data_IF_955581132181
#
_entry.id   IF_955581132181
#
_cell.length_a   1.000
_cell.length_b   1.000
_cell.length_c   1.000
_cell.angle_alpha   90.00
_cell.angle_beta   90.00
_cell.angle_gamma   90.00
#
_symmetry.space_group_name_H-M   'P 1'
#
loop_
_entity.id
_entity.type
_entity.pdbx_description
1 polymer ?
#
# COMPACT_ATOMS: atom_id res chain seq x y z
N UNK A 1 -12.36 -17.97 -27.58
CA UNK A 1 -12.94 -17.85 -25.58
C UNK A 1 -11.95 -16.82 -24.57
N UNK A 2 -10.79 -16.80 -25.12
CA UNK A 2 -9.75 -15.80 -24.12
C UNK A 2 -9.65 -14.48 -24.69
N UNK A 3 -10.05 -14.14 -26.03
CA UNK A 3 -9.62 -12.74 -26.58
C UNK A 3 -11.25 -12.36 -26.48
N UNK A 4 -12.29 -13.30 -26.14
CA UNK A 4 -13.62 -12.69 -25.90
C UNK A 4 -13.78 -12.07 -24.36
N UNK A 5 -13.03 -12.85 -23.42
CA UNK A 5 -12.59 -12.07 -22.06
C UNK A 5 -11.85 -10.68 -21.90
N UNK A 6 -10.85 -10.72 -22.95
CA UNK A 6 -9.93 -9.37 -23.23
C UNK A 6 -10.72 -8.04 -24.23
N UNK A 7 -11.94 -8.53 -24.36
CA UNK A 7 -12.73 -7.12 -25.05
C UNK A 7 -14.07 -7.01 -24.51
N UNK A 8 -14.16 -8.18 -23.44
CA UNK A 8 -15.33 -8.02 -22.52
C UNK A 8 -14.39 -6.87 -21.40
N UNK A 9 -12.93 -7.19 -20.65
CA UNK A 9 -12.74 -6.73 -19.81
C UNK A 9 -12.66 -5.31 -20.23
N UNK A 10 -12.02 -4.87 -21.89
CA UNK A 10 -11.48 -3.48 -22.48
C UNK A 10 -13.14 -2.68 -22.26
N UNK A 11 -14.33 -3.73 -22.83
CA UNK A 11 -15.15 -2.56 -22.64
C UNK A 11 -16.53 -2.24 -21.70
N UNK A 12 -15.79 -3.52 -20.65
CA UNK A 12 -16.30 -2.64 -19.27
C UNK A 12 -15.44 -1.98 -18.53
N UNK A 13 -13.98 -1.50 -18.64
CA UNK A 13 -13.63 -0.48 -18.92
C UNK A 13 -13.81 0.82 -19.45
N UNK A 14 -14.22 0.86 -20.63
CA UNK A 14 -14.81 1.78 -21.32
C UNK A 14 -16.24 2.29 -20.75
N UNK A 15 -16.77 1.44 -20.57
CA UNK A 15 -17.95 1.79 -19.75
C UNK A 15 -17.64 2.32 -18.36
N UNK A 16 -16.85 2.55 -17.42
CA UNK A 16 -16.67 3.15 -16.77
C UNK A 16 -16.27 4.26 -16.42
N UNK A 17 -15.12 4.40 -17.21
CA UNK A 17 -14.61 5.64 -17.88
C UNK A 17 -15.86 6.68 -18.42
N UNK A 18 -16.57 6.03 -19.09
CA UNK A 18 -17.14 7.14 -19.88
C UNK A 18 -18.92 7.39 -19.74
N UNK A 19 -19.34 6.35 -18.70
CA UNK A 19 -20.64 6.49 -17.95
C UNK A 19 -20.82 6.32 -16.55
N UNK A 20 -19.95 5.94 -15.68
CA UNK A 20 -20.25 5.62 -14.26
C UNK A 20 -18.81 5.48 -13.53
N UNK A 21 -18.39 6.43 -12.66
CA UNK A 21 -17.37 6.59 -12.11
C UNK A 21 -17.74 5.68 -10.88
N UNK A 22 -16.99 4.49 -10.43
CA UNK A 22 -17.63 3.38 -9.33
C UNK A 22 -16.96 3.89 -8.19
N UNK A 23 -15.66 4.69 -8.35
CA UNK A 23 -15.33 4.79 -7.10
C UNK A 23 -16.16 6.23 -6.39
N UNK A 24 -16.17 6.43 -4.87
CA UNK A 24 -16.33 7.94 -4.35
C UNK A 24 -15.30 8.92 -4.47
N UNK A 25 -14.05 8.68 -4.98
CA UNK A 25 -12.63 9.57 -5.32
C UNK A 25 -13.23 10.01 -6.73
N UNK A 26 -13.99 9.62 -7.69
CA UNK A 26 -13.97 10.08 -8.83
C UNK A 26 -12.79 9.07 -9.89
N UNK A 27 -12.73 10.04 -10.81
CA UNK A 27 -11.51 9.39 -11.93
C UNK A 27 -10.20 9.44 -11.56
N UNK A 28 -10.04 10.99 -10.49
CA UNK A 28 -8.91 11.69 -10.63
C UNK A 28 -8.36 10.97 -9.27
N UNK A 29 -8.58 9.60 -8.78
CA UNK A 29 -8.11 8.57 -7.48
C UNK A 29 -7.99 9.46 -6.72
N UNK A 30 -7.34 8.80 -5.72
CA UNK A 30 -7.45 9.42 -4.05
C UNK A 30 -5.40 9.79 -3.82
N UNK A 31 -4.57 9.64 -4.63
CA UNK A 31 -3.04 9.69 -4.58
C UNK A 31 -2.47 10.94 -5.00
N UNK A 32 -3.92 11.71 -5.66
CA UNK A 32 -3.02 12.84 -6.50
C UNK A 32 -2.12 13.07 -7.22
N UNK A 33 -2.36 11.63 -8.64
CA UNK A 33 -1.48 11.54 -9.38
C UNK A 33 -1.68 12.27 -10.49
N UNK A 34 -3.23 12.88 -10.80
CA UNK A 34 -3.24 14.04 -11.97
C UNK A 34 -2.27 15.27 -11.85
N UNK A 35 -2.34 15.38 -10.26
CA UNK A 35 -1.37 17.15 -10.53
C UNK A 35 -0.11 16.37 -10.93
N UNK A 36 0.83 15.61 -10.13
CA UNK A 36 1.89 15.28 -10.38
C UNK A 36 2.39 15.14 -11.96
N UNK A 37 1.41 14.26 -12.72
CA UNK A 37 1.86 13.89 -14.35
C UNK A 37 1.09 15.50 -15.05
N UNK A 38 0.12 16.29 -14.43
CA UNK A 38 0.41 17.66 -15.03
C UNK A 38 1.27 18.80 -15.22
N UNK A 39 2.46 18.90 -13.79
CA UNK A 39 3.52 19.25 -13.11
C UNK A 39 5.03 18.87 -14.10
N UNK A 40 4.88 17.61 -13.59
CA UNK A 40 5.87 17.04 -15.19
C UNK A 40 5.59 16.95 -16.08
N UNK A 41 4.17 16.86 -16.99
CA UNK A 41 4.16 17.63 -18.23
C UNK A 41 4.71 18.89 -18.46
N UNK A 42 4.65 20.08 -17.85
CA UNK A 42 5.42 21.18 -17.68
C UNK A 42 6.59 21.26 -17.30
N UNK A 43 7.43 20.30 -17.44
CA UNK A 43 8.76 20.46 -17.16
C UNK A 43 9.48 20.70 -15.63
N UNK A 44 8.71 20.43 -14.83
CA UNK A 44 8.04 20.66 -13.20
C UNK A 44 9.42 19.42 -12.36
N UNK A 45 9.92 20.09 -11.79
CA UNK A 45 10.87 18.97 -10.86
C UNK A 45 9.82 18.45 -10.43
N UNK A 46 10.29 16.30 -10.03
CA UNK A 46 8.92 15.75 -9.47
C UNK A 46 8.96 16.06 -7.60
N UNK A 47 7.86 16.47 -7.16
CA UNK A 47 7.52 17.20 -5.75
C UNK A 47 7.88 16.59 -4.36
N UNK A 48 7.97 15.49 -4.52
CA UNK A 48 8.26 14.18 -3.22
C UNK A 48 8.98 12.78 -3.64
N UNK A 49 9.35 12.53 -2.50
CA UNK A 49 9.49 11.51 -1.70
C UNK A 49 8.90 10.08 -1.38
N UNK A 50 7.43 10.74 -1.05
CA UNK A 50 6.58 9.73 -0.57
C UNK A 50 5.52 8.44 -1.83
N UNK A 51 5.77 9.07 -3.07
CA UNK A 51 5.10 8.15 -4.02
C UNK A 51 6.51 7.96 -5.44
N UNK A 52 6.61 6.44 -5.61
CA UNK A 52 7.28 6.28 -6.81
C UNK A 52 6.74 7.25 -8.14
N UNK A 53 7.70 7.39 -8.79
CA UNK A 53 7.77 8.35 -10.00
C UNK A 53 6.74 7.38 -11.47
N UNK A 54 6.68 6.07 -11.37
CA UNK A 54 5.92 5.68 -12.21
C UNK A 54 5.12 5.64 -13.17
N UNK A 55 3.53 5.71 -12.06
CA UNK A 55 2.63 6.29 -12.37
C UNK A 55 2.14 7.94 -12.70
N UNK A 56 3.13 8.76 -12.03
CA UNK A 56 3.17 10.04 -12.51
C UNK A 56 4.06 10.81 -13.55
N UNK A 57 4.82 9.50 -14.27
CA UNK A 57 5.42 10.02 -15.26
C UNK A 57 4.70 9.05 -16.91
N UNK A 58 3.71 8.20 -16.38
CA UNK A 58 2.91 7.59 -17.28
C UNK A 58 2.05 8.59 -17.42
N UNK A 59 1.59 9.22 -16.34
CA UNK A 59 0.30 10.52 -16.69
C UNK A 59 1.19 11.66 -17.78
N UNK A 60 2.11 12.38 -17.13
CA UNK A 60 2.62 13.15 -17.96
C UNK A 60 2.96 13.13 -19.71
N UNK A 61 3.39 11.73 -19.91
CA UNK A 61 3.72 11.47 -21.16
C UNK A 61 2.67 12.03 -22.06
N UNK A 62 1.24 11.36 -21.02
CA UNK A 62 0.03 11.46 -22.23
C UNK A 62 -0.64 13.25 -22.01
N UNK A 63 -0.25 13.44 -21.04
CA UNK A 63 -0.99 15.20 -20.86
C UNK A 63 0.17 16.22 -21.42
N UNK A 64 1.08 15.91 -21.99
CA UNK A 64 2.36 16.82 -22.70
C UNK A 64 1.91 16.41 -24.19
N UNK A 65 1.53 15.28 -24.81
CA UNK A 65 0.95 14.90 -25.83
C UNK A 65 -0.64 15.04 -26.43
N UNK A 66 -1.16 14.97 -25.23
CA UNK A 66 -2.72 15.31 -25.80
C UNK A 66 -3.28 16.39 -24.80
N UNK A 67 -2.59 16.91 -24.09
CA UNK A 67 -3.22 17.95 -23.14
C UNK A 67 -4.00 17.42 -22.03
N UNK A 68 -4.33 18.22 -21.04
CA UNK A 68 -4.98 17.72 -19.74
C UNK A 68 -6.48 16.97 -19.80
N UNK A 69 -6.62 15.94 -20.95
CA UNK A 69 -7.77 15.27 -21.00
C UNK A 69 -7.75 13.47 -20.30
N UNK A 70 -8.04 13.86 -18.89
CA UNK A 70 -7.86 12.40 -18.16
C UNK A 70 -8.41 10.68 -18.85
N UNK A 71 -9.33 10.64 -19.61
CA UNK A 71 -9.87 10.49 -20.17
C UNK A 71 -8.99 8.86 -21.20
N UNK A 72 -7.95 9.96 -21.72
CA UNK A 72 -6.77 9.20 -22.74
C UNK A 72 -6.36 8.16 -21.83
N UNK A 73 -4.71 8.69 -20.74
CA UNK A 73 -4.78 7.56 -20.08
C UNK A 73 -5.14 6.57 -19.33
N UNK A 74 -6.30 6.64 -19.30
CA UNK A 74 -7.38 5.77 -18.60
C UNK A 74 -7.88 5.02 -19.62
N UNK A 75 -7.72 5.35 -20.64
CA UNK A 75 -8.07 4.15 -21.76
C UNK A 75 -6.81 3.70 -22.27
N UNK A 76 -6.38 4.38 -22.22
CA UNK A 76 -4.94 3.15 -22.42
C UNK A 76 -4.46 1.92 -21.44
N UNK A 77 -5.03 2.60 -19.69
CA UNK A 77 -4.70 2.22 -18.73
C UNK A 77 -5.42 0.36 -18.89
N UNK A 78 -6.92 1.18 -19.40
CA UNK A 78 -8.06 -0.69 -19.58
C UNK A 78 -7.39 -0.93 -20.65
N UNK A 79 -6.66 -0.93 -21.80
CA UNK A 79 -6.21 -1.56 -22.61
C UNK A 79 -5.15 -2.57 -21.76
N UNK A 80 -4.11 -1.72 -21.48
CA UNK A 80 -3.37 -2.96 -20.46
C UNK A 80 -3.82 -3.66 -19.46
N UNK A 81 -4.73 -3.13 -19.14
CA UNK A 81 -5.83 -4.34 -18.14
C UNK A 81 -6.27 -5.72 -19.12
N UNK A 82 -6.81 -5.20 -20.10
CA UNK A 82 -7.56 -5.84 -21.31
C UNK A 82 -6.35 -6.98 -21.20
N UNK A 83 -5.28 -6.96 -21.31
CA UNK A 83 -4.05 -7.70 -21.92
C UNK A 83 -4.21 -8.96 -20.31
N UNK A 84 -4.38 -8.91 -19.33
CA UNK A 84 -4.38 -9.83 -18.19
C UNK A 84 -4.89 -10.92 -18.14
N UNK A 85 -5.75 -10.69 -18.60
CA UNK A 85 -6.68 -12.67 -19.06
C UNK A 85 -5.79 -13.23 -20.00
N UNK A 86 -4.72 -12.90 -20.86
CA UNK A 86 -4.03 -13.54 -21.84
C UNK A 86 -2.60 -14.16 -20.94
N UNK A 87 -2.41 -13.19 -20.33
CA UNK A 87 -1.37 -13.14 -19.30
C UNK A 87 -1.40 -14.81 -18.42
N UNK A 88 -2.63 -14.75 -17.65
CA UNK A 88 -3.11 -15.27 -16.92
C UNK A 88 -3.42 -17.26 -17.50
N UNK A 89 -3.85 -16.68 -18.93
CA UNK A 89 -3.90 -18.19 -20.12
C UNK A 89 -2.50 -18.29 -19.79
N UNK A 90 -1.33 -17.65 -20.60
CA UNK A 90 -0.23 -18.35 -21.06
C UNK A 90 0.63 -18.21 -19.74
N UNK A 91 -0.03 -18.21 -18.15
CA UNK A 91 0.53 -18.36 -17.07
C UNK A 91 0.20 -20.01 -16.80
N UNK A 92 -1.04 -20.56 -17.24
CA UNK A 92 -1.64 -21.61 -16.49
C UNK A 92 -1.20 -22.96 -17.41
N UNK A 93 -1.74 -22.66 -18.72
CA UNK A 93 -1.55 -23.09 -20.16
C UNK A 93 -0.64 -24.30 -19.57
N UNK A 94 0.64 -24.15 -19.04
CA UNK A 94 1.83 -25.48 -19.39
C UNK A 94 1.71 -26.10 -18.30
N UNK A 95 1.22 -25.79 -16.79
CA UNK A 95 0.80 -26.14 -15.64
C UNK A 95 -0.46 -26.96 -15.76
N UNK A 96 -1.82 -26.40 -16.06
CA UNK A 96 -2.89 -26.87 -15.66
C UNK A 96 -3.74 -27.34 -16.70
N UNK A 97 -2.97 -26.88 -18.18
CA UNK A 97 -4.08 -27.47 -19.47
C UNK A 97 -4.85 -26.37 -20.04
N UNK A 98 -5.54 -26.38 -21.29
CA UNK A 98 -5.80 -25.71 -22.02
C UNK A 98 -7.58 -25.54 -21.22
N UNK A 99 -8.25 -26.01 -20.40
CA UNK A 99 -9.47 -25.83 -20.01
C UNK A 99 -9.56 -24.94 -18.92
N UNK A 100 -8.43 -25.15 -18.08
CA UNK A 100 -8.16 -24.38 -16.87
C UNK A 100 -8.31 -23.19 -16.90
N UNK A 101 -6.96 -23.35 -17.96
CA UNK A 101 -6.69 -21.91 -18.62
C UNK A 101 -7.37 -21.14 -18.58
N UNK A 102 -8.16 -21.13 -19.63
CA UNK A 102 -9.24 -20.52 -20.65
C UNK A 102 -10.43 -20.48 -19.40
N UNK A 103 -10.70 -21.12 -18.63
CA UNK A 103 -11.59 -20.72 -17.18
C UNK A 103 -11.11 -19.52 -16.72
N UNK A 104 -9.51 -19.83 -16.31
CA UNK A 104 -9.06 -18.95 -15.18
C UNK A 104 -9.20 -17.26 -15.67
N UNK A 105 -8.73 -17.89 -17.69
CA UNK A 105 -8.79 -16.45 -18.06
C UNK A 105 -10.09 -15.01 -18.46
N UNK A 106 -11.39 -16.43 -18.15
CA UNK A 106 -12.61 -15.97 -18.48
C UNK A 106 -13.14 -15.18 -17.11
N UNK A 107 -13.05 -15.57 -15.89
CA UNK A 107 -12.86 -15.44 -15.00
C UNK A 107 -12.47 -14.05 -14.38
N UNK A 108 -10.86 -14.15 -14.83
CA UNK A 108 -9.82 -12.98 -14.33
C UNK A 108 -10.76 -11.68 -15.76
N UNK A 109 -11.35 -12.22 -16.54
CA UNK A 109 -11.59 -11.03 -17.49
C UNK A 109 -12.69 -10.03 -16.85
N UNK A 110 -13.92 -11.22 -16.54
CA UNK A 110 -15.08 -10.76 -16.24
C UNK A 110 -15.36 -9.95 -15.12
N UNK A 111 -14.50 -11.04 -14.01
CA UNK A 111 -14.70 -10.23 -12.81
C UNK A 111 -14.10 -9.97 -11.80
N UNK A 112 -12.84 -9.91 -12.43
CA UNK A 112 -11.49 -8.75 -12.34
C UNK A 112 -12.23 -7.92 -11.27
N UNK A 113 -11.77 -7.13 -10.28
CA UNK A 113 -11.92 -6.09 -9.48
C UNK A 113 -10.74 -4.85 -10.03
N UNK A 114 -9.70 -5.63 -10.65
CA UNK A 114 -8.85 -4.90 -11.33
C UNK A 114 -9.64 -3.41 -12.64
N UNK A 115 -10.12 -4.13 -13.00
CA UNK A 115 -11.15 -3.89 -14.02
C UNK A 115 -11.22 -2.07 -13.76
N UNK A 116 -12.00 -2.46 -12.20
CA UNK A 116 -12.71 -1.27 -11.80
C UNK A 116 -11.59 -0.17 -11.38
N UNK A 117 -10.25 -1.08 -10.91
CA UNK A 117 -9.29 0.32 -10.92
C UNK A 117 -8.57 0.84 -12.18
N UNK A 118 -8.42 -0.27 -13.08
CA UNK A 118 -7.96 0.52 -14.35
C UNK A 118 -9.10 1.37 -15.35
N UNK A 119 -10.44 1.65 -14.38
CA UNK A 119 -11.48 3.06 -14.96
C UNK A 119 -10.72 4.46 -14.00
N UNK A 120 -10.07 4.55 -13.47
CA UNK A 120 -9.60 5.38 -12.00
C UNK A 120 -8.12 5.56 -12.52
N UNK A 121 -7.54 6.97 -11.96
CA UNK A 121 -6.11 7.21 -12.01
C UNK A 121 -5.47 6.87 -10.95
N UNK A 122 -5.47 4.82 -11.08
CA UNK A 122 -4.60 4.27 -10.08
C UNK A 122 -3.77 3.58 -10.63
N UNK A 123 -2.29 3.79 -9.79
CA UNK A 123 -0.96 2.30 -10.22
C UNK A 123 -1.31 1.28 -10.04
N UNK A 124 -2.09 0.63 -9.54
CA UNK A 124 -2.47 -0.50 -9.40
C UNK A 124 -3.02 -1.25 -10.71
N UNK A 125 -3.66 -1.02 -11.22
CA UNK A 125 -4.05 -1.16 -12.74
C UNK A 125 -2.71 -1.57 -13.77
N UNK A 126 -2.12 -0.92 -14.10
CA UNK A 126 -0.49 -1.24 -14.40
C UNK A 126 0.01 -1.95 -13.57
N UNK A 127 0.15 -1.56 -12.49
CA UNK A 127 1.22 -2.44 -11.94
C UNK A 127 1.21 -4.13 -11.81
N UNK A 128 -0.65 -4.66 -12.02
CA UNK A 128 -0.88 -5.51 -11.81
C UNK A 128 -0.61 -5.91 -13.21
N UNK A 129 -0.51 -5.71 -14.35
CA UNK A 129 -0.22 -5.83 -15.39
C UNK A 129 1.21 -6.48 -15.85
N UNK A 130 2.39 -5.52 -15.24
CA UNK A 130 3.71 -5.24 -15.23
C UNK A 130 3.95 -6.59 -14.48
N UNK A 131 3.80 -6.40 -13.06
CA UNK A 131 3.77 -7.84 -11.90
C UNK A 131 3.68 -9.36 -12.75
N UNK A 132 1.86 -9.60 -13.28
CA UNK A 132 2.07 -10.58 -14.34
C UNK A 132 3.00 -11.10 -15.11
N UNK A 133 3.23 -9.73 -16.20
CA UNK A 133 3.91 -10.26 -17.35
C UNK A 133 5.34 -10.22 -16.65
N UNK A 134 5.64 -9.87 -15.99
CA UNK A 134 7.19 -10.55 -15.22
C UNK A 134 7.45 -12.12 -14.16
N UNK A 135 5.69 -12.09 -14.13
CA UNK A 135 5.92 -13.69 -13.31
C UNK A 135 5.61 -14.54 -15.09
N UNK A 136 4.81 -14.30 -15.94
CA UNK A 136 4.81 -15.18 -16.62
C UNK A 136 6.41 -15.50 -17.57
N UNK A 137 7.33 -14.14 -17.19
CA UNK A 137 8.44 -13.88 -18.23
C UNK A 137 9.25 -14.77 -17.13
N UNK A 138 9.37 -14.81 -15.84
CA UNK A 138 10.37 -15.88 -15.30
C UNK A 138 9.93 -17.17 -15.32
N UNK A 139 8.57 -17.47 -15.36
CA UNK A 139 8.16 -19.00 -15.31
C UNK A 139 8.45 -19.58 -16.58
N UNK A 140 8.75 -18.24 -17.80
CA UNK A 140 9.08 -19.10 -19.18
C UNK A 140 10.42 -19.20 -18.98
N UNK A 141 11.04 -18.07 -18.99
CA UNK A 141 12.92 -17.88 -18.63
C UNK A 141 12.95 -19.10 -17.85
N UNK A 142 12.50 -19.40 -16.70
CA UNK A 142 12.62 -20.65 -15.74
C UNK A 142 13.00 -22.28 -16.31
N UNK A 143 11.70 -22.19 -17.29
CA UNK A 143 11.21 -23.45 -17.50
C UNK A 143 12.56 -23.39 -18.61
N UNK A 144 12.63 -22.74 -19.81
CA UNK A 144 13.78 -22.62 -20.76
C UNK A 144 15.04 -22.93 -20.95
N UNK A 145 15.23 -22.22 -19.45
CA UNK A 145 17.23 -21.58 -19.08
C UNK A 145 17.44 -20.16 -19.22
N UNK A 146 16.47 -19.63 -20.30
CA UNK A 146 16.78 -18.10 -20.91
C UNK A 146 17.48 -17.11 -20.05
N UNK A 147 18.18 -16.62 -20.13
CA UNK A 147 18.34 -15.77 -19.24
C UNK A 147 17.91 -13.90 -19.82
N UNK A 148 17.70 -14.02 -21.19
CA UNK A 148 17.12 -13.09 -21.37
C UNK A 148 15.87 -12.83 -21.28
N UNK A 149 15.47 -13.36 -20.89
CA UNK A 149 13.65 -13.84 -20.17
C UNK A 149 13.73 -13.45 -18.98
N UNK A 150 14.70 -13.86 -18.28
CA UNK A 150 14.91 -13.88 -17.08
C UNK A 150 15.24 -12.32 -16.77
N UNK A 151 16.30 -11.58 -17.50
CA UNK A 151 16.45 -10.21 -17.72
C UNK A 151 15.12 -9.56 -17.78
N UNK A 152 14.39 -9.51 -19.01
CA UNK A 152 12.82 -9.29 -19.31
C UNK A 152 12.35 -9.57 -17.77
N UNK A 153 11.87 -10.02 -17.11
CA UNK A 153 11.89 -10.62 -15.83
C UNK A 153 12.45 -9.54 -14.57
N UNK A 154 13.13 -9.19 -14.83
CA UNK A 154 13.98 -8.20 -13.62
C UNK A 154 13.67 -6.84 -14.29
N UNK A 155 13.79 -6.21 -15.50
CA UNK A 155 13.30 -5.21 -15.81
C UNK A 155 11.36 -4.69 -15.11
N UNK A 156 10.79 -5.80 -16.21
CA UNK A 156 9.44 -5.63 -15.61
C UNK A 156 8.87 -5.40 -14.19
N UNK A 157 9.89 -6.24 -13.05
CA UNK A 157 10.06 -6.20 -11.67
C UNK A 157 10.71 -4.66 -11.29
N UNK A 158 11.32 -4.32 -11.54
CA UNK A 158 12.61 -3.31 -11.13
C UNK A 158 10.97 -1.75 -11.86
N UNK A 159 10.66 -1.86 -12.64
CA UNK A 159 9.65 -1.00 -13.27
C UNK A 159 8.27 -1.30 -12.08
N UNK A 160 7.88 -2.67 -12.15
CA UNK A 160 6.28 -2.85 -11.31
C UNK A 160 6.25 -2.00 -9.45
N UNK A 161 7.65 -1.89 -9.17
CA UNK A 161 8.27 -1.51 -8.68
C UNK A 161 8.13 -0.22 -8.07
N UNK A 162 8.37 0.54 -9.24
CA UNK A 162 7.69 2.29 -9.57
C UNK A 162 6.54 2.60 -9.79
N UNK A 163 6.21 1.65 -9.43
CA UNK A 163 4.27 1.89 -9.28
C UNK A 163 3.88 1.63 -8.14
N UNK A 164 4.21 0.61 -7.53
CA UNK A 164 4.02 0.01 -6.26
C UNK A 164 5.48 -0.63 -5.61
N UNK A 165 5.81 0.07 -4.20
CA UNK A 165 7.01 -0.23 -3.88
C UNK A 165 7.14 -1.42 -2.72
N UNK A 166 5.80 -2.04 -2.68
CA UNK A 166 5.95 -2.93 -2.01
C UNK A 166 6.84 -4.14 -2.68
N UNK A 167 6.16 -4.21 -3.73
CA UNK A 167 6.82 -5.49 -4.66
C UNK A 167 8.42 -5.05 -5.19
N UNK A 168 9.04 -3.95 -4.40
CA UNK A 168 10.80 -4.26 -4.47
C UNK A 168 11.35 -5.63 -4.06
N UNK A 169 10.92 -6.35 -3.28
CA UNK A 169 11.26 -7.52 -2.49
C UNK A 169 11.21 -8.55 -3.36
N UNK A 170 10.51 -8.78 -4.28
CA UNK A 170 9.62 -9.60 -5.52
C UNK A 170 11.40 -10.21 -6.05
N UNK A 171 12.12 -9.71 -6.89
CA UNK A 171 13.17 -10.15 -7.32
C UNK A 171 14.28 -10.58 -6.14
N UNK A 172 14.17 -10.32 -5.54
CA UNK A 172 15.01 -11.18 -4.36
C UNK A 172 14.46 -12.54 -3.79
N UNK A 173 13.11 -12.37 -3.90
CA UNK A 173 12.71 -13.38 -3.27
C UNK A 173 12.44 -14.65 -4.55
N UNK A 174 12.47 -14.15 -5.63
CA UNK A 174 12.45 -14.98 -7.52
C UNK A 174 14.28 -15.08 -7.23
N UNK A 175 14.59 -14.29 -7.22
CA UNK A 175 16.43 -15.06 -7.15
C UNK A 175 16.74 -15.86 -6.42
N UNK A 176 16.50 -15.52 -4.67
CA UNK A 176 16.44 -16.74 -3.90
C UNK A 176 15.92 -17.86 -4.08
N UNK A 177 14.78 -18.00 -4.33
CA UNK A 177 14.04 -19.46 -5.17
C UNK A 177 15.10 -19.95 -6.34
N UNK A 178 15.21 -19.48 -7.32
CA UNK A 178 16.06 -19.88 -8.42
C UNK A 178 17.99 -20.70 -7.61
N UNK A 179 18.39 -20.28 -6.94
CA UNK A 179 19.17 -20.23 -5.80
C UNK A 179 19.41 -21.35 -5.10
N UNK A 180 17.82 -21.71 -4.75
CA UNK A 180 17.62 -22.97 -3.79
C UNK A 180 17.24 -24.32 -4.66
N UNK A 181 16.83 -23.75 -5.96
CA UNK A 181 16.83 -24.84 -6.65
C UNK A 181 17.94 -25.28 -7.33
N UNK A 182 18.54 -26.74 -6.55
CA UNK A 182 19.78 -27.38 -6.53
C UNK A 182 19.99 -27.57 -8.31
N UNK A 183 19.15 -27.95 -8.95
CA UNK A 183 19.04 -28.37 -10.24
C UNK A 183 19.11 -28.18 -11.72
N UNK A 184 19.30 -26.21 -11.59
CA UNK A 184 19.19 -25.56 -12.56
C UNK A 184 20.16 -25.19 -12.81
N UNK A 185 20.62 -25.45 -14.24
CA UNK A 185 22.23 -24.42 -15.23
C UNK A 185 21.79 -23.28 -14.92
N UNK A 186 23.65 -22.71 -14.79
CA UNK A 186 23.61 -21.29 -15.22
C UNK A 186 22.42 -20.16 -14.15
N UNK A 187 22.11 -20.89 -12.37
CA UNK A 187 21.24 -20.58 -11.84
C UNK A 187 21.79 -18.92 -11.08
N UNK A 188 22.98 -19.14 -10.78
CA UNK A 188 23.63 -17.60 -11.04
C UNK A 188 24.14 -16.48 -11.83
N UNK A 189 23.83 -16.74 -12.90
CA UNK A 189 23.94 -16.23 -14.16
C UNK A 189 22.29 -15.43 -14.51
N UNK A 190 21.35 -16.32 -14.39
CA UNK A 190 20.39 -16.38 -14.02
C UNK A 190 19.63 -15.72 -12.83
N UNK A 191 19.85 -15.55 -11.83
CA UNK A 191 19.47 -14.60 -10.67
C UNK A 191 20.24 -13.52 -10.45
N UNK A 192 21.39 -13.51 -11.44
CA UNK A 192 22.03 -12.05 -11.34
C UNK A 192 21.84 -11.35 -12.68
N UNK A 193 21.10 -11.81 -13.30
CA UNK A 193 20.92 -11.18 -14.47
C UNK A 193 19.83 -10.64 -14.22
N UNK A 194 18.53 -11.48 -13.55
CA UNK A 194 17.13 -10.85 -13.33
C UNK A 194 17.37 -9.46 -11.99
N UNK A 195 18.59 -9.85 -11.34
CA UNK A 195 18.72 -8.73 -10.26
C UNK A 195 19.39 -7.43 -10.58
N UNK A 196 20.73 -7.66 -11.36
CA UNK A 196 21.36 -6.37 -12.60
C UNK A 196 19.94 -5.75 -13.15
N UNK A 197 19.00 -6.67 -13.56
CA UNK A 197 18.52 -5.69 -14.40
C UNK A 197 17.63 -5.14 -13.57
N UNK A 198 16.73 -5.69 -12.44
CA UNK A 198 16.03 -5.06 -11.72
C UNK A 198 16.94 -4.01 -10.70
N UNK A 199 17.73 -3.90 -10.59
CA UNK A 199 18.79 -3.10 -9.95
C UNK A 199 18.64 -1.63 -11.02
N UNK A 200 19.03 -2.31 -11.92
CA UNK A 200 19.60 -0.83 -13.12
C UNK A 200 17.95 -0.27 -13.71
N UNK A 201 16.98 -0.55 -13.12
CA UNK A 201 15.83 0.24 -13.27
C UNK A 201 15.37 0.71 -12.18
N UNK A 202 15.62 0.45 -11.32
CA UNK A 202 15.33 1.44 -9.50
C UNK A 202 16.53 2.32 -9.23
N UNK A 203 18.07 2.28 -9.63
CA UNK A 203 19.13 2.66 -9.47
C UNK A 203 18.83 4.48 -9.84
N UNK A 204 18.43 4.84 -10.96
CA UNK A 204 18.18 6.50 -11.44
C UNK A 204 17.41 7.16 -10.55
N UNK A 205 16.52 6.18 -9.60
CA UNK A 205 15.25 6.63 -8.68
C UNK A 205 15.83 7.06 -7.36
N UNK A 206 17.10 5.53 -6.85
CA UNK A 206 17.45 5.76 -5.97
C UNK A 206 18.47 6.53 -5.71
N UNK A 207 19.77 6.91 -6.57
CA UNK A 207 20.84 8.24 -7.00
C UNK A 207 19.76 9.34 -6.86
N UNK A 208 18.88 9.39 -7.37
CA UNK A 208 18.09 11.17 -7.13
C UNK A 208 17.54 11.28 -5.57
N UNK A 209 17.21 10.18 -5.08
CA UNK A 209 16.43 10.40 -3.99
C UNK A 209 18.08 10.40 -3.28
N UNK A 210 18.94 9.46 -3.37
CA UNK A 210 19.97 10.02 -2.24
C UNK A 210 20.93 11.21 -2.36
N UNK A 211 20.88 11.96 -3.84
CA UNK A 211 21.41 13.22 -3.81
C UNK A 211 20.43 14.13 -2.98
N UNK A 212 18.74 14.37 -2.92
CA UNK A 212 18.31 15.10 -2.24
C UNK A 212 18.17 14.79 -0.99
N UNK A 213 18.17 13.88 -0.49
CA UNK A 213 18.13 13.65 1.34
C UNK A 213 19.02 13.06 2.04
N UNK A 214 20.27 12.98 1.29
CA UNK A 214 21.79 12.02 1.96
C UNK A 214 21.41 10.78 2.54
N UNK A 215 20.23 10.65 2.09
CA UNK A 215 19.45 8.90 2.89
C UNK A 215 19.47 7.50 1.44
N UNK A 216 20.17 6.54 1.58
CA UNK A 216 19.59 5.84 0.97
C UNK A 216 17.83 5.25 1.05
N UNK A 217 17.50 5.73 -0.10
CA UNK A 217 15.65 5.76 0.15
C UNK A 217 15.47 4.66 -1.49
N UNK A 218 15.28 3.58 -1.44
CA UNK A 218 15.28 2.61 -2.31
C UNK A 218 14.03 2.36 -3.03
N UNK A 219 12.73 3.07 -2.71
CA UNK A 219 11.64 3.30 -2.92
C UNK A 219 10.47 4.59 -2.79
N UNK A 220 10.97 4.63 -1.77
CA UNK A 220 9.71 5.65 -0.88
C UNK A 220 9.48 5.72 0.76
N UNK A 221 9.68 6.73 0.88
CA UNK A 221 8.89 7.40 2.25
C UNK A 221 8.03 6.81 3.13
N UNK A 222 6.91 6.19 2.30
CA UNK A 222 5.67 5.68 3.35
C UNK A 222 5.93 4.38 3.22
N UNK A 223 6.99 3.38 2.71
CA UNK A 223 7.60 1.92 3.22
C UNK A 223 7.32 2.38 4.64
N UNK A 224 8.31 2.88 5.35
CA UNK A 224 8.54 2.97 6.40
C UNK A 224 7.44 3.29 7.58
N UNK A 225 6.25 4.73 7.07
CA UNK A 225 4.94 4.50 7.70
C UNK A 225 3.94 3.55 7.81
N UNK A 226 4.27 2.51 6.46
CA UNK A 226 3.52 1.79 6.48
C UNK A 226 3.72 0.18 7.05
N UNK A 227 4.70 0.00 7.36
CA UNK A 227 5.54 -0.72 8.40
C UNK A 227 5.19 -0.22 10.02
N UNK A 228 5.57 1.03 10.26
CA UNK A 228 5.25 1.49 11.48
C UNK A 228 3.42 1.31 11.80
N UNK A 229 2.63 1.86 10.69
CA UNK A 229 1.30 1.68 11.09
C UNK A 229 0.97 0.18 11.46
N UNK A 230 1.67 -0.62 10.83
CA UNK A 230 0.91 -2.29 11.10
C UNK A 230 1.45 -2.90 12.19
N UNK A 231 2.71 -1.78 12.62
CA UNK A 231 3.28 -1.68 14.47
C UNK A 231 1.90 -1.30 15.31
N UNK A 232 1.74 -0.37 14.88
CA UNK A 232 0.58 0.60 15.63
C UNK A 232 -0.86 0.15 16.21
N UNK A 233 -1.21 -0.93 17.08
CA UNK A 233 -1.80 -1.32 17.66
C UNK A 233 -2.78 -0.62 18.32
N UNK A 234 -3.31 0.41 17.75
CA UNK A 234 -3.82 2.02 18.46
C UNK A 234 -4.81 2.57 17.65
N UNK A 235 -6.41 2.70 18.12
CA UNK A 235 -7.47 3.84 17.56
C UNK A 235 -8.40 2.53 17.09
N UNK A 236 -8.90 2.90 16.13
CA UNK A 236 -10.08 2.48 15.57
C UNK A 236 -9.82 0.89 15.19
N UNK A 237 -9.02 0.79 14.62
CA UNK A 237 -8.12 -0.34 14.07
C UNK A 237 -7.64 -1.31 14.72
N UNK A 238 -7.77 -1.20 16.09
CA UNK A 238 -7.83 -2.00 17.27
C UNK A 238 -8.95 -3.24 16.85
N UNK A 239 -9.91 -2.36 16.67
CA UNK A 239 -11.43 -2.91 17.11
C UNK A 239 -12.23 -3.83 15.83
N UNK A 240 -11.57 -3.77 14.48
CA UNK A 240 -11.79 -3.90 13.68
C UNK A 240 -11.31 -5.60 13.17
N UNK A 241 -12.43 -6.44 13.18
CA UNK A 241 -12.17 -8.07 13.04
C UNK A 241 -11.15 -7.83 11.40
N UNK A 242 -11.73 -6.95 10.60
CA UNK A 242 -10.69 -7.25 9.45
C UNK A 242 -9.16 -7.11 9.21
N UNK A 243 -8.95 -5.76 10.02
CA UNK A 243 -7.63 -5.41 9.99
C UNK A 243 -6.49 -6.41 11.55
N UNK A 244 -7.33 -6.67 12.18
CA UNK A 244 -6.55 -7.62 13.08
C UNK A 244 -6.77 -8.91 13.27
N UNK A 245 -5.59 -9.73 12.44
CA UNK A 245 -6.42 -10.89 12.70
C UNK A 245 -6.22 -11.54 14.65
N UNK A 246 -5.51 -11.15 14.99
CA UNK A 246 -5.21 -11.41 16.23
C UNK A 246 -7.02 -11.88 17.22
N UNK A 247 -7.67 -10.93 16.70
CA UNK A 247 -8.91 -10.59 17.45
C UNK A 247 -9.87 -12.62 17.34
N UNK A 248 -9.36 -13.35 16.53
CA UNK A 248 -9.75 -14.46 16.31
C UNK A 248 -8.69 -15.71 17.13
N UNK A 249 -7.45 -14.87 17.56
CA UNK A 249 -6.46 -16.32 18.28
C UNK A 249 -5.59 -15.76 19.49
N UNK A 250 -6.31 -14.14 20.09
CA UNK A 250 -5.63 -14.14 21.11
C UNK A 250 -6.33 -14.63 22.75
N UNK A 251 -6.34 -15.00 23.29
CA UNK A 251 -6.52 -15.06 25.00
C UNK A 251 -6.01 -13.48 25.09
N UNK A 252 -6.50 -12.42 25.93
CA UNK A 252 -6.15 -10.95 26.14
C UNK A 252 -4.59 -11.21 26.45
N UNK A 253 -3.41 -10.96 25.77
CA UNK A 253 -2.47 -10.35 26.14
C UNK A 253 -2.26 -8.80 26.64
N UNK A 254 -3.25 -8.70 27.86
CA UNK A 254 -3.31 -7.26 28.57
C UNK A 254 -3.82 -6.29 28.01
N UNK A 255 -5.24 -6.61 28.80
CA UNK A 255 -5.93 -5.10 28.88
C UNK A 255 -4.82 -4.02 29.59
N UNK A 256 -4.67 -2.89 28.66
CA UNK A 256 -4.26 -1.82 29.70
C UNK A 256 -5.00 -1.88 30.81
N UNK A 257 -4.28 -1.77 32.04
CA UNK A 257 -5.02 -1.46 33.31
C UNK A 257 -5.79 -0.21 33.53
N UNK A 258 -7.21 -0.28 33.15
CA UNK A 258 -8.04 0.16 34.16
C UNK A 258 -8.27 -0.91 34.84
N UNK A 259 -7.77 -1.61 35.68
CA UNK A 259 -8.19 -2.23 36.66
C UNK A 259 -9.65 -2.24 37.26
N UNK A 260 -10.40 -2.81 36.47
CA UNK A 260 -11.77 -2.54 37.23
C UNK A 260 -11.99 -2.93 38.76
N UNK A 261 -12.17 -2.01 39.44
CA UNK A 261 -11.67 -1.41 41.30
C UNK A 261 -10.69 -1.82 41.85
N UNK A 262 -9.57 -0.83 40.48
CA UNK A 262 -7.89 -0.42 41.37
C UNK A 262 -8.62 1.70 41.37
N UNK A 263 -8.52 1.68 43.00
CA UNK A 263 -8.68 3.13 43.05
C UNK A 263 -7.39 4.01 42.59
N UNK A 264 -8.01 4.97 41.35
CA UNK A 264 -6.64 6.05 40.73
C UNK A 264 -6.30 6.58 41.85
N UNK A 265 -5.01 6.96 41.85
CA UNK A 265 -4.26 7.87 42.95
C UNK A 265 -4.19 8.68 42.09
N UNK A 266 -4.82 9.65 42.34
CA UNK A 266 -4.07 11.23 41.38
C UNK A 266 -3.76 12.14 43.12
N UNK A 267 -2.38 12.73 42.35
CA UNK A 267 -1.35 13.25 43.91
C UNK A 267 -1.26 14.63 43.43
N UNK A 268 -1.30 15.45 43.42
CA UNK A 268 -1.35 17.26 42.93
C UNK A 268 -0.92 18.01 43.93
N UNK A 269 0.11 18.59 43.67
CA UNK A 269 1.18 19.72 44.83
C UNK A 269 0.65 21.03 44.08
N UNK A 270 0.47 21.39 45.32
CA UNK A 270 0.21 23.19 45.22
C UNK A 270 1.18 23.61 45.22
N UNK A 271 1.52 24.56 44.28
CA UNK A 271 2.74 25.69 44.77
C UNK A 271 2.51 27.10 45.72
N UNK A 272 3.18 27.38 46.64
CA UNK A 272 2.73 28.41 47.21
C UNK A 272 2.42 29.78 46.65
N UNK A 273 1.03 29.74 46.38
CA UNK A 273 0.85 31.31 46.02
C UNK A 273 0.92 32.36 47.31
N UNK A 274 1.30 33.43 47.26
CA UNK A 274 1.84 34.31 48.07
C UNK A 274 0.34 34.67 48.37
N UNK A 275 -0.36 34.77 50.18
CA UNK A 275 -1.30 35.48 50.63
C UNK A 275 -2.53 34.40 50.77
N UNK A 276 -2.22 33.18 50.20
CA UNK A 276 -4.06 32.62 50.51
C UNK A 276 -3.88 31.02 50.13
N UNK A 277 -4.20 29.78 51.31
CA UNK A 277 -3.75 28.75 51.33
C UNK A 277 -5.42 28.51 50.67
N UNK A 278 -5.30 27.54 49.51
CA UNK A 278 -6.91 27.71 49.07
C UNK A 278 -7.67 26.29 50.06
N UNK A 279 -9.22 26.82 50.45
CA UNK A 279 -10.12 26.77 51.21
C UNK A 279 -10.68 24.85 50.82
N UNK A 280 -10.76 24.51 49.90
CA UNK A 280 -10.96 23.50 49.39
C UNK A 280 -10.61 23.25 47.67
N UNK A 281 -10.36 21.97 47.83
CA UNK A 281 -10.06 21.34 46.96
C UNK A 281 -10.62 20.20 46.03
N UNK A 282 -10.95 20.45 44.51
CA UNK A 282 -12.12 19.00 43.99
C UNK A 282 -10.91 19.01 42.64
N UNK A 283 -11.15 17.08 42.46
CA UNK A 283 -11.14 16.57 41.99
C UNK A 283 -12.31 16.78 40.67
N UNK A 284 -11.76 17.33 39.32
CA UNK A 284 -13.13 17.05 38.54
C UNK A 284 -12.73 16.41 37.22
N UNK A 285 -13.28 15.10 36.50
CA UNK A 285 -12.97 14.13 35.75
C UNK A 285 -14.66 14.08 34.77
N UNK A 286 -14.23 13.35 33.40
CA UNK A 286 -15.16 12.62 32.73
C UNK A 286 -14.18 11.75 32.08
N UNK A 287 -15.00 10.50 31.41
CA UNK A 287 -14.95 9.68 30.80
C UNK A 287 -15.15 9.30 29.27
N UNK A 288 -14.81 8.96 28.60
CA UNK A 288 -15.69 8.76 26.73
C UNK A 288 -16.62 7.89 27.10
N UNK A 289 -17.12 7.11 28.41
CA UNK A 289 -18.58 6.32 28.43
C UNK A 289 -19.13 6.95 29.13
N UNK A 290 -19.01 8.18 30.19
CA UNK A 290 -19.95 9.57 30.53
C UNK A 290 -18.99 10.15 30.40
N UNK A 291 -19.73 10.92 29.50
CA UNK A 291 -19.25 12.82 29.44
C UNK A 291 -19.51 13.63 30.50
N UNK A 292 -20.54 13.53 31.58
CA UNK A 292 -20.46 14.05 32.12
C UNK A 292 -19.47 14.44 33.08
N UNK A 293 -19.37 15.46 33.87
CA UNK A 293 -18.14 16.02 34.21
C UNK A 293 -18.18 15.50 35.99
N UNK A 294 -17.89 14.84 36.72
CA UNK A 294 -17.84 14.27 38.09
C UNK A 294 -17.01 14.88 39.11
N UNK A 295 -17.15 16.05 40.06
CA UNK A 295 -16.70 16.47 40.86
C UNK A 295 -16.25 15.80 42.41
N UNK A 296 -15.37 15.81 42.49
CA UNK A 296 -14.83 14.56 43.91
C UNK A 296 -14.20 15.65 44.84
N UNK A 297 -14.89 16.27 45.54
CA UNK A 297 -13.95 17.49 46.59
C UNK A 297 -13.73 16.72 47.69
N UNK A 298 -11.78 17.00 48.09
CA UNK A 298 -11.02 16.48 48.87
C UNK A 298 -11.14 16.15 50.01
N UNK A 299 -11.05 15.66 51.15
CA UNK A 299 -11.80 16.02 52.77
C UNK A 299 -9.92 16.45 52.63
N UNK A 300 -10.06 16.95 53.83
CA UNK A 300 -8.70 17.34 54.96
C UNK A 300 -8.00 16.12 55.73
N UNK A 301 -7.12 15.29 55.65
CA UNK A 301 -6.86 14.87 56.42
C UNK A 301 -5.66 14.88 57.21
N UNK A 302 -4.99 15.70 57.16
CA UNK A 302 -3.83 16.43 57.70
C UNK A 302 -3.88 17.84 57.21
N UNK A 303 -2.98 19.09 58.25
CA UNK A 303 -2.99 20.58 57.83
C UNK A 303 -2.78 20.96 56.55
N UNK A 304 -2.02 19.81 55.29
CA UNK A 304 -1.66 20.40 54.07
C UNK A 304 -2.10 19.23 53.40
N UNK A 305 -2.72 17.95 53.33
CA UNK A 305 -2.70 16.93 52.48
C UNK A 305 -4.28 16.86 52.70
N UNK A 306 -4.97 16.31 51.44
CA UNK A 306 -6.16 16.12 50.44
C UNK A 306 -5.93 15.21 50.56
N UNK A 307 -7.08 14.39 50.74
CA UNK A 307 -7.57 12.98 50.13
C UNK A 307 -8.97 12.82 49.85
N UNK A 308 -8.83 12.38 48.23
CA UNK A 308 -10.29 12.57 47.60
C UNK A 308 -10.53 10.63 47.83
N UNK A 309 -11.97 10.30 48.52
CA UNK A 309 -12.16 8.70 48.14
C UNK A 309 -13.61 8.79 47.56
N UNK A 310 -13.53 8.05 46.81
CA UNK A 310 -15.58 7.79 46.74
C UNK A 310 -15.55 6.80 47.38
N UNK A 311 -17.00 7.00 48.32
CA UNK A 311 -17.41 5.95 49.18
C UNK A 311 -18.11 4.81 47.91
N UNK A 312 -17.72 4.13 48.29
CA UNK A 312 -18.61 2.67 47.18
C UNK A 312 -19.47 2.49 47.15
#
# INVERSE_FOLDING_TARGET
MTYGACVASFALGLFFIFVWAPHPWGWAGFDHYDDFGRQLARGEPYPTLDQPWGYAWYLALFYRVFGDRPWIPLAVQALFNAVLPLLIYAFARPGFGNRIATVAAVLTGLFSFNTVYASTQSSDALCTVLFTAAIVSFAHGHRHHDWRVLALAGILLGLAAQFRPNLILMPLVLAAFLMVARRIPGRTLNASALLACSALVLLPWIVRNARLTGELIPASTHGGRQLWYGTLQTGPYLKSRAYNPRKAFEAGSFPYTSLDRVPLVVTARLAPCVGSAPRSLALVYWTDRNPQRIRVVAGSSEPRAYQAGMAA
#
